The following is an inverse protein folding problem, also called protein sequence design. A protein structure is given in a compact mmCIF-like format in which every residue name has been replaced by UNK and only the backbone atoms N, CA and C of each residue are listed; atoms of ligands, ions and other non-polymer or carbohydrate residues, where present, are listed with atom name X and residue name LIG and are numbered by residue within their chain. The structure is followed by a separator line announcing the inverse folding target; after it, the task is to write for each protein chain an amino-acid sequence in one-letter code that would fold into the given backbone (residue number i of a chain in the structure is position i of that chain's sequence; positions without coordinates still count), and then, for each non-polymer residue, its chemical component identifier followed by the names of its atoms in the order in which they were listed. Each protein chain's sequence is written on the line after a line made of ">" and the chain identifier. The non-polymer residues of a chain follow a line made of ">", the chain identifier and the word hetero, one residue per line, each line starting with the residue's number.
data_IF_740808431356
#
_entry.id   IF_740808431356
#
_cell.length_a   1.000
_cell.length_b   1.000
_cell.length_c   1.000
_cell.angle_alpha   90.00
_cell.angle_beta   90.00
_cell.angle_gamma   90.00
#
_symmetry.space_group_name_H-M   'P 1'
#
loop_
_entity.id
_entity.type
_entity.pdbx_description
1 polymer ?
#
# COMPACT_ATOMS: atom_id res chain seq x y z
N UNK A 1 -16.15 8.05 -14.05
CA UNK A 1 -15.56 6.61 -14.05
C UNK A 1 -14.22 5.68 -13.23
N UNK A 2 -14.35 5.74 -12.03
CA UNK A 2 -12.95 5.48 -11.17
C UNK A 2 -12.09 4.45 -12.34
N UNK A 3 -11.13 4.49 -12.94
CA UNK A 3 -10.75 3.57 -13.71
C UNK A 3 -9.70 2.58 -12.42
N UNK A 4 -10.77 1.57 -11.86
CA UNK A 4 -10.67 0.13 -11.27
C UNK A 4 -9.18 -0.50 -12.06
N UNK A 5 -8.33 -0.01 -12.25
CA UNK A 5 -7.21 -0.80 -12.43
C UNK A 5 -6.28 -1.23 -10.84
N UNK A 6 -6.59 -2.41 -10.89
CA UNK A 6 -6.80 -3.41 -9.86
C UNK A 6 -5.07 -2.92 -9.51
N UNK A 7 -4.60 -3.01 -8.22
CA UNK A 7 -3.06 -2.73 -7.46
C UNK A 7 -2.10 -3.62 -8.82
N UNK A 8 -2.45 -4.30 -8.98
CA UNK A 8 -1.40 -5.45 -10.53
C UNK A 8 -1.47 -4.82 -11.35
N UNK A 9 -2.40 -4.31 -11.95
CA UNK A 9 -2.31 -3.36 -13.31
C UNK A 9 -1.48 -2.12 -13.36
N UNK A 10 -1.60 -1.56 -12.09
CA UNK A 10 -1.00 -0.19 -11.50
C UNK A 10 0.45 -0.79 -11.69
N UNK A 11 0.89 -1.36 -11.09
CA UNK A 11 2.40 -1.78 -10.93
C UNK A 11 3.25 -2.56 -12.25
N UNK A 12 2.13 -3.08 -12.99
CA UNK A 12 2.81 -3.41 -13.92
C UNK A 12 3.52 -2.18 -15.04
N UNK A 13 2.23 -1.30 -14.95
CA UNK A 13 2.16 0.57 -15.90
C UNK A 13 3.94 1.19 -15.11
N UNK A 14 4.23 0.72 -14.37
CA UNK A 14 5.18 1.51 -13.18
C UNK A 14 6.07 0.98 -13.46
N UNK A 15 6.36 -0.68 -13.58
CA UNK A 15 7.47 -1.21 -14.04
C UNK A 15 7.94 -1.17 -15.80
N UNK A 16 6.84 -0.85 -16.32
CA UNK A 16 7.23 -0.66 -17.70
C UNK A 16 8.14 0.85 -17.53
N UNK A 17 7.01 2.01 -17.62
CA UNK A 17 7.65 3.49 -17.61
C UNK A 17 9.47 3.28 -17.16
N UNK A 18 9.18 2.76 -15.45
CA UNK A 18 10.97 1.97 -15.34
C UNK A 18 11.54 2.12 -16.07
N UNK A 19 11.45 0.91 -17.13
CA UNK A 19 11.98 0.15 -18.18
C UNK A 19 12.41 0.84 -19.32
N UNK A 20 11.57 1.93 -19.42
CA UNK A 20 11.45 3.12 -20.83
C UNK A 20 12.69 3.71 -20.19
N UNK A 21 12.27 4.58 -19.16
CA UNK A 21 13.18 5.54 -18.37
C UNK A 21 14.52 4.75 -18.66
N UNK A 22 15.00 3.93 -18.18
CA UNK A 22 16.01 2.90 -17.59
C UNK A 22 17.21 3.28 -19.07
N UNK A 23 16.11 2.75 -20.23
CA UNK A 23 16.66 2.61 -21.59
C UNK A 23 17.21 4.00 -22.12
N UNK A 24 17.05 4.89 -21.62
CA UNK A 24 16.83 6.10 -22.27
C UNK A 24 18.24 6.99 -21.72
N UNK A 25 18.88 6.08 -20.47
CA UNK A 25 20.18 6.04 -19.44
C UNK A 25 21.32 5.25 -20.43
N UNK A 26 22.54 5.68 -20.15
CA UNK A 26 23.74 4.77 -20.26
C UNK A 26 23.85 3.99 -18.96
N UNK A 27 24.05 2.77 -19.51
CA UNK A 27 25.19 1.94 -18.40
C UNK A 27 25.40 2.59 -17.26
N UNK A 28 24.85 2.26 -15.70
CA UNK A 28 25.32 3.27 -14.63
C UNK A 28 24.50 3.45 -13.60
N UNK A 29 24.60 3.40 -12.79
CA UNK A 29 24.21 3.20 -11.28
C UNK A 29 22.79 4.09 -11.49
N UNK A 30 22.78 5.12 -12.32
CA UNK A 30 21.19 5.18 -12.33
C UNK A 30 20.14 4.50 -13.24
N UNK A 31 20.93 3.69 -14.55
CA UNK A 31 20.01 2.64 -15.47
C UNK A 31 19.82 1.37 -14.17
N UNK A 32 21.16 0.98 -13.55
CA UNK A 32 20.52 0.23 -12.85
C UNK A 32 19.53 0.42 -11.29
N UNK A 33 19.13 1.45 -10.86
CA UNK A 33 18.25 1.87 -9.94
C UNK A 33 17.14 1.98 -10.90
N UNK A 34 16.76 2.31 -12.18
CA UNK A 34 15.52 2.33 -12.60
C UNK A 34 15.05 1.00 -12.86
N UNK A 35 16.21 -0.14 -13.11
CA UNK A 35 15.92 -1.22 -13.40
C UNK A 35 15.55 -2.28 -12.27
N UNK A 36 15.70 -2.07 -11.18
CA UNK A 36 15.58 -2.24 -9.52
C UNK A 36 14.48 -2.16 -9.10
N UNK A 37 13.85 -0.97 -9.60
CA UNK A 37 12.46 -0.41 -9.31
C UNK A 37 11.48 -0.67 -10.13
N UNK A 38 12.19 -1.41 -11.37
CA UNK A 38 11.03 -1.70 -12.36
C UNK A 38 10.87 -3.12 -11.71
N UNK A 39 11.61 -4.00 -11.38
CA UNK A 39 11.97 -5.44 -10.56
C UNK A 39 10.97 -5.58 -9.61
N UNK A 40 10.93 -4.30 -8.21
CA UNK A 40 10.13 -4.26 -7.05
C UNK A 40 8.63 -4.27 -7.92
N UNK A 41 8.51 -3.40 -8.72
CA UNK A 41 7.08 -3.09 -8.96
C UNK A 41 6.48 -3.98 -9.88
N UNK A 42 7.86 -5.29 -10.71
CA UNK A 42 6.74 -6.03 -11.15
C UNK A 42 6.63 -7.24 -10.33
N UNK A 43 7.50 -7.53 -8.95
CA UNK A 43 6.91 -8.48 -8.02
C UNK A 43 5.39 -8.01 -7.17
N UNK A 44 5.25 -6.42 -7.02
CA UNK A 44 4.03 -5.99 -6.66
C UNK A 44 3.28 -6.43 -7.46
N UNK A 45 3.23 -6.57 -8.90
CA UNK A 45 2.21 -6.61 -9.33
C UNK A 45 1.46 -8.18 -9.81
N UNK A 46 2.41 -8.81 -9.77
CA UNK A 46 2.45 -10.47 -9.50
C UNK A 46 1.99 -11.06 -8.42
N UNK A 47 2.57 -10.58 -6.78
CA UNK A 47 1.88 -10.46 -5.64
C UNK A 47 0.48 -10.43 -5.81
N UNK A 48 0.03 -8.83 -5.99
CA UNK A 48 -1.62 -8.64 -6.21
C UNK A 48 -2.52 -9.29 -6.89
N UNK A 49 -1.79 -9.82 -8.40
CA UNK A 49 -2.56 -11.04 -9.48
C UNK A 49 -2.36 -12.28 -8.28
N UNK A 50 -1.44 -12.75 -8.03
CA UNK A 50 -1.53 -14.08 -7.08
C UNK A 50 -2.40 -13.92 -6.15
N UNK A 51 -2.36 -12.65 -5.23
CA UNK A 51 -3.27 -12.20 -4.13
C UNK A 51 -4.26 -11.77 -3.88
N UNK A 52 -5.36 -13.37 -4.36
CA UNK A 52 -6.70 -13.17 -3.59
C UNK A 52 -6.17 -13.70 -1.77
N UNK A 53 -4.88 -13.81 -1.64
CA UNK A 53 -4.22 -13.70 -0.42
C UNK A 53 -3.66 -12.61 0.37
N UNK A 54 -4.24 -11.90 1.29
CA UNK A 54 -3.73 -10.43 1.80
C UNK A 54 -2.46 -10.72 2.33
N UNK A 55 -1.13 -10.13 1.98
CA UNK A 55 -0.08 -9.79 2.31
C UNK A 55 0.10 -8.35 2.89
N UNK A 56 -0.34 -7.73 1.88
CA UNK A 56 -0.74 -5.99 2.09
C UNK A 56 -1.86 -6.12 2.34
N UNK A 57 -2.07 -5.74 3.58
CA UNK A 57 -3.38 -5.18 4.26
C UNK A 57 -3.19 -3.52 4.40
N UNK A 58 -3.63 -2.41 3.70
CA UNK A 58 -3.28 -1.50 3.82
C UNK A 58 -2.97 -0.48 4.82
N UNK A 59 -1.67 -0.11 4.80
CA UNK A 59 -1.18 1.21 6.07
C UNK A 59 -2.21 2.04 5.98
N UNK A 60 -2.90 2.29 5.30
CA UNK A 60 -4.06 3.67 4.88
C UNK A 60 -5.40 2.81 4.93
N UNK A 61 -5.70 2.83 6.36
CA UNK A 61 -6.89 3.26 6.82
C UNK A 61 -7.87 1.93 7.10
N UNK A 62 -7.81 1.44 8.67
CA UNK A 62 -8.88 0.44 9.46
C UNK A 62 -8.60 -0.01 10.65
N UNK A 63 -8.57 1.19 11.60
CA UNK A 63 -9.24 0.96 12.63
C UNK A 63 -8.70 -0.06 13.52
N UNK A 64 -7.18 0.65 14.93
CA UNK A 64 -7.19 -0.30 15.83
C UNK A 64 -8.31 -0.09 16.99
N UNK A 65 -9.34 -0.67 17.75
CA UNK A 65 -10.05 -0.61 18.74
C UNK A 65 -11.36 0.05 19.09
N UNK A 66 -12.18 -0.05 17.89
CA UNK A 66 -13.58 -0.12 18.32
C UNK A 66 -14.59 -1.17 19.12
N UNK A 67 -13.67 -2.20 20.07
CA UNK A 67 -14.32 -3.65 20.50
C UNK A 67 -13.79 -3.92 21.97
N UNK A 68 -13.09 -2.82 22.76
CA UNK A 68 -13.03 -2.98 23.96
C UNK A 68 -13.44 -2.47 25.08
N UNK A 69 -14.87 -1.94 25.01
CA UNK A 69 -15.64 -2.45 26.40
C UNK A 69 -16.14 -0.99 27.04
N UNK A 70 -17.45 -1.48 26.52
CA UNK A 70 -18.62 -0.16 26.91
C UNK A 70 -18.43 -1.03 28.43
N UNK A 71 -17.97 -0.34 29.75
CA UNK A 71 -18.36 -0.36 31.02
C UNK A 71 -18.24 0.90 31.48
N UNK A 72 -19.22 1.46 31.73
CA UNK A 72 -19.90 3.04 32.68
C UNK A 72 -18.65 3.92 32.77
N UNK A 73 -19.51 4.57 32.80
CA UNK A 73 -19.60 6.09 33.36
C UNK A 73 -19.96 6.07 34.78
N UNK A 74 -18.98 6.64 35.87
CA UNK A 74 -19.79 7.28 37.39
C UNK A 74 -20.20 8.06 36.86
N UNK A 75 -21.90 8.24 37.24
CA UNK A 75 -22.53 9.98 36.70
C UNK A 75 -21.98 10.68 38.11
N UNK A 76 -21.52 12.14 37.74
CA UNK A 76 -21.48 12.78 38.42
C UNK A 76 -22.44 13.13 39.90
N UNK A 77 -21.76 13.19 41.13
CA UNK A 77 -22.26 13.41 42.33
C UNK A 77 -21.72 14.69 43.12
N UNK A 78 -21.92 15.74 42.93
CA UNK A 78 -21.58 16.93 43.69
C UNK A 78 -22.54 16.92 44.47
N UNK A 79 -22.65 16.45 45.81
CA UNK A 79 -22.75 16.81 47.17
C UNK A 79 -22.52 16.50 48.19
N UNK A 80 -21.53 16.78 49.28
CA UNK A 80 -20.91 16.87 50.41
C UNK A 80 -20.86 18.54 50.72
N UNK A 81 -21.85 19.08 50.97
CA UNK A 81 -21.61 19.55 52.82
C UNK A 81 -21.19 20.55 53.13
#
# INVERSE_FOLDING_TARGET
>A
MPDDFSPSTRYRRLARECLEIAQTFPAGERRTVLLQMAQVWQRLADEYADSSAPLLRPLEGEQPVMQQQQQAQPKDDDKKE
#
